data_IF_824254324132
#
_entry.id   IF_824254324132
#
_cell.length_a   1.000
_cell.length_b   1.000
_cell.length_c   1.000
_cell.angle_alpha   90.00
_cell.angle_beta   90.00
_cell.angle_gamma   90.00
#
_symmetry.space_group_name_H-M   'P 1'
#
loop_
_entity.id
_entity.type
_entity.pdbx_description
1 polymer ?
#
# COMPACT_ATOMS: atom_id res chain seq x y z
N UNK A 1 -2.92 -3.62 8.73
CA UNK A 1 -4.50 -3.51 7.41
C UNK A 1 -4.48 -4.56 6.25
N UNK A 2 -5.50 -4.68 5.42
CA UNK A 2 -5.17 -5.56 4.32
C UNK A 2 -5.28 -5.03 2.92
N UNK A 3 -4.16 -6.31 2.39
CA UNK A 3 -3.92 -5.69 0.75
C UNK A 3 -5.51 -5.30 0.06
N UNK A 4 -6.12 -4.61 -0.77
CA UNK A 4 -7.38 -4.68 -1.37
C UNK A 4 -7.55 -5.47 -2.56
N UNK A 5 -5.82 -6.00 -3.22
CA UNK A 5 -5.96 -7.11 -3.98
C UNK A 5 -5.97 -8.33 -3.75
N UNK A 6 -4.99 -8.77 -3.07
CA UNK A 6 -4.86 -10.13 -2.23
C UNK A 6 -5.72 -10.38 -1.07
N UNK A 7 -6.14 -9.41 -0.13
CA UNK A 7 -6.67 -9.78 1.31
C UNK A 7 -6.19 -9.98 1.98
N UNK A 8 -4.88 -9.98 1.47
CA UNK A 8 -3.85 -10.96 2.73
C UNK A 8 -3.19 -9.51 3.64
N UNK A 9 -2.67 -9.73 5.38
CA UNK A 9 -2.57 -8.58 6.27
C UNK A 9 -1.30 -7.79 5.75
N UNK A 10 -1.17 -6.86 5.39
CA UNK A 10 0.17 -6.05 5.35
C UNK A 10 0.57 -5.06 6.56
N UNK A 11 2.00 -5.45 6.67
CA UNK A 11 2.53 -5.10 8.29
C UNK A 11 2.59 -3.56 7.35
N UNK A 12 1.57 -2.36 7.41
CA UNK A 12 1.80 -1.25 8.18
C UNK A 12 2.94 -0.66 8.93
N UNK A 13 3.57 -0.03 8.31
CA UNK A 13 5.20 0.25 8.91
C UNK A 13 4.18 1.13 10.03
N UNK A 14 4.77 0.30 11.43
CA UNK A 14 4.00 0.99 12.34
C UNK A 14 5.18 2.07 13.42
N UNK A 15 5.98 3.46 12.39
CA UNK A 15 6.55 3.76 12.79
C UNK A 15 6.17 5.59 12.61
N UNK A 16 6.15 6.36 13.55
CA UNK A 16 5.80 8.07 13.49
C UNK A 16 6.03 8.54 11.82
N UNK A 17 5.69 7.81 10.89
CA UNK A 17 5.96 8.46 9.39
C UNK A 17 4.73 9.70 9.40
N UNK A 18 4.90 10.74 9.49
CA UNK A 18 4.11 11.70 8.79
C UNK A 18 3.47 12.38 7.53
N UNK A 19 4.25 10.99 6.72
CA UNK A 19 3.99 11.79 5.53
C UNK A 19 3.52 10.24 4.92
N UNK A 20 2.83 10.63 3.49
CA UNK A 20 2.40 9.21 2.56
C UNK A 20 3.34 8.33 2.31
N UNK A 21 3.36 7.01 2.55
CA UNK A 21 4.60 5.89 2.08
C UNK A 21 3.98 4.60 1.21
N UNK A 22 4.80 4.68 0.40
CA UNK A 22 4.47 3.21 -0.30
C UNK A 22 4.44 2.06 -0.04
N UNK A 23 3.92 1.18 0.09
CA UNK A 23 4.39 -0.31 0.38
C UNK A 23 4.06 -1.17 -0.44
N UNK A 24 4.84 -2.43 -1.02
CA UNK A 24 5.04 -3.28 -1.38
C UNK A 24 4.08 -4.97 -0.96
N UNK A 25 2.87 -5.21 -1.44
CA UNK A 25 2.50 -6.36 -0.79
C UNK A 25 3.19 -7.28 -1.29
N UNK A 26 3.16 -8.83 -1.00
CA UNK A 26 3.67 -9.49 -1.41
C UNK A 26 3.36 -10.44 -2.47
N UNK A 27 1.89 -9.73 -3.01
CA UNK A 27 1.20 -10.48 -4.07
C UNK A 27 1.86 -9.44 -5.11
N UNK A 28 2.75 -8.63 -5.08
CA UNK A 28 3.26 -7.67 -5.84
C UNK A 28 2.77 -6.11 -6.22
N UNK A 29 1.59 -5.80 -5.32
CA UNK A 29 0.44 -4.73 -5.22
C UNK A 29 1.70 -4.33 -4.87
N UNK A 30 1.72 -2.46 -4.98
CA UNK A 30 1.99 -1.60 -4.25
C UNK A 30 1.07 -0.75 -3.87
N UNK A 31 0.90 -0.13 -2.30
CA UNK A 31 -0.04 0.48 -1.66
C UNK A 31 0.80 1.76 -1.00
N UNK A 32 -0.09 2.97 -1.77
CA UNK A 32 0.07 4.24 -1.13
C UNK A 32 -0.89 4.46 0.64
N UNK A 33 0.04 4.80 1.25
CA UNK A 33 -0.72 4.72 2.73
C UNK A 33 -0.76 6.25 2.88
N UNK A 34 -1.68 6.58 4.15
CA UNK A 34 -1.42 8.04 4.24
C UNK A 34 -1.68 7.19 6.38
N UNK A 35 -0.58 7.77 7.05
CA UNK A 35 -0.46 7.50 8.32
C UNK A 35 -1.47 8.71 9.00
N UNK A 36 -2.50 8.15 9.41
CA UNK A 36 -3.61 8.80 10.22
C UNK A 36 -2.94 8.77 11.72
N UNK A 37 -3.35 9.36 13.05
CA UNK A 37 -3.06 10.03 13.88
C UNK A 37 -4.13 8.54 14.61
N UNK A 38 -5.66 8.33 14.32
CA UNK A 38 -5.74 6.82 15.17
C UNK A 38 -5.63 5.56 13.92
N UNK A 39 -4.89 5.96 12.67
CA UNK A 39 -5.24 4.35 12.09
C UNK A 39 -4.53 4.63 10.45
N UNK A 40 -3.80 4.28 9.87
CA UNK A 40 -3.08 4.04 8.49
C UNK A 40 -4.22 3.84 7.54
N UNK A 41 -4.57 4.82 6.86
CA UNK A 41 -5.47 4.35 5.63
C UNK A 41 -4.80 4.16 3.99
N UNK A 42 -5.34 3.19 3.80
CA UNK A 42 -4.87 2.86 2.28
C UNK A 42 -5.67 3.92 1.17
N UNK A 43 -5.19 4.85 0.46
CA UNK A 43 -5.52 6.10 0.03
C UNK A 43 -5.50 5.45 -1.63
N UNK A 44 -4.84 4.88 -2.14
CA UNK A 44 -4.21 4.60 -3.33
C UNK A 44 -3.71 2.77 -3.08
N UNK A 45 -3.73 2.12 -4.87
CA UNK A 45 -3.08 1.07 -4.93
C UNK A 45 -3.43 0.86 -6.17
N UNK A 46 -1.76 0.00 -6.84
CA UNK A 46 -1.57 -0.28 -8.12
C UNK A 46 -1.29 -1.71 -7.88
N UNK A 47 -2.03 -2.78 -8.95
CA UNK A 47 -2.12 -3.72 -9.09
C UNK A 47 -0.81 -4.06 -9.98
N UNK A 48 0.46 -5.25 -9.95
CA UNK A 48 1.61 -5.56 -10.68
C UNK A 48 0.93 -5.38 -11.97
N UNK A 49 -0.02 -5.68 -12.46
CA UNK A 49 -0.54 -5.73 -13.84
C UNK A 49 -0.39 -4.28 -14.48
N UNK A 50 -0.63 -3.35 -13.63
CA UNK A 50 -1.04 -1.97 -13.98
C UNK A 50 0.29 -0.94 -13.62
N UNK A 51 1.53 -1.86 -13.37
CA UNK A 51 2.47 -1.37 -12.86
C UNK A 51 3.29 -1.69 -14.37
N UNK A 52 3.03 -2.62 -15.11
CA UNK A 52 4.19 -3.19 -16.37
C UNK A 52 2.94 -2.20 -17.32
N UNK A 53 2.21 -1.80 -17.38
CA UNK A 53 1.24 -1.60 -18.38
C UNK A 53 2.12 0.50 -18.70
N UNK A 54 2.44 0.76 -17.14
CA UNK A 54 2.74 2.27 -17.14
C UNK A 54 4.77 2.30 -17.87
N UNK A 55 4.88 0.93 -17.71
CA UNK A 55 6.58 1.07 -18.57
C UNK A 55 6.86 0.65 -20.00
N UNK A 56 5.64 0.07 -20.54
CA UNK A 56 5.44 -0.34 -21.86
C UNK A 56 5.90 1.19 -22.89
#
# INVERSE_FOLDING_TARGET
MKCPVCGRKVKGTQGFIFSQYTVRCECGARLKIVPGIFSDKVVDWETPKEQEREKG
#
